data_IF_501205451369
#
_entry.id   IF_501205451369
#
_cell.length_a   1.000
_cell.length_b   1.000
_cell.length_c   1.000
_cell.angle_alpha   90.00
_cell.angle_beta   90.00
_cell.angle_gamma   90.00
#
_symmetry.space_group_name_H-M   'P 1'
#
loop_
_entity.id
_entity.type
_entity.pdbx_description
1 polymer ?
#
# COMPACT_ATOMS: atom_id res chain seq x y z
N UNK A 1 -33.27 -37.97 36.27
CA UNK A 1 -31.99 -37.68 34.96
C UNK A 1 -31.44 -36.45 35.51
N UNK A 2 -30.18 -36.18 36.27
CA UNK A 2 -29.16 -35.36 37.06
C UNK A 2 -29.20 -33.98 35.84
N UNK A 3 -29.70 -33.20 36.02
CA UNK A 3 -29.24 -31.66 34.87
C UNK A 3 -28.22 -31.20 35.39
N UNK A 4 -26.56 -31.67 34.60
CA UNK A 4 -25.69 -31.02 34.81
C UNK A 4 -25.24 -29.44 34.69
N UNK A 5 -26.10 -28.57 35.66
CA UNK A 5 -25.57 -27.23 35.98
C UNK A 5 -23.76 -27.50 35.48
N UNK A 6 -23.51 -27.13 33.85
CA UNK A 6 -21.80 -27.08 34.04
C UNK A 6 -21.10 -25.64 35.28
N UNK A 7 -20.85 -26.06 35.38
CA UNK A 7 -20.06 -25.25 36.77
C UNK A 7 -18.86 -24.83 35.52
N UNK A 8 -19.04 -23.74 34.90
CA UNK A 8 -18.08 -22.56 34.34
C UNK A 8 -16.70 -22.88 34.44
N UNK A 9 -15.77 -23.95 35.19
CA UNK A 9 -14.66 -23.90 35.09
C UNK A 9 -13.57 -23.17 34.58
N UNK A 10 -13.60 -21.66 35.29
CA UNK A 10 -12.60 -20.76 34.98
C UNK A 10 -11.67 -21.77 34.24
N UNK A 11 -11.62 -21.69 32.80
CA UNK A 11 -10.52 -22.33 32.30
C UNK A 11 -9.43 -21.41 32.02
N UNK A 12 -7.92 -21.74 31.67
CA UNK A 12 -6.90 -21.02 31.47
C UNK A 12 -6.90 -20.71 30.20
N UNK A 13 -6.57 -19.46 29.19
CA UNK A 13 -6.23 -19.30 27.98
C UNK A 13 -4.94 -19.99 27.58
N UNK A 14 -5.49 -20.60 26.43
CA UNK A 14 -4.35 -21.81 25.73
C UNK A 14 -3.84 -21.12 24.90
N UNK A 15 -3.68 -19.84 24.45
CA UNK A 15 -2.90 -19.18 24.06
C UNK A 15 -1.46 -18.89 24.68
N UNK A 16 -0.24 -18.92 23.71
CA UNK A 16 1.24 -18.91 24.33
C UNK A 16 1.69 -17.28 23.79
N UNK A 17 2.53 -16.46 25.41
CA UNK A 17 3.21 -15.44 25.44
C UNK A 17 4.10 -15.39 23.67
N UNK A 18 3.72 -14.38 23.39
CA UNK A 18 4.47 -13.74 22.03
C UNK A 18 5.94 -13.94 21.75
N UNK A 19 6.07 -14.53 23.08
CA UNK A 19 7.69 -15.14 23.00
C UNK A 19 7.84 -16.13 23.06
N UNK A 20 6.98 -16.82 22.97
CA UNK A 20 6.92 -18.45 22.92
C UNK A 20 7.06 -19.54 24.61
N UNK A 21 7.72 -18.69 25.37
CA UNK A 21 8.14 -18.85 26.68
C UNK A 21 7.02 -19.71 27.67
N UNK A 22 5.82 -19.18 27.45
CA UNK A 22 4.78 -19.68 28.43
C UNK A 22 3.07 -19.67 28.17
N UNK A 23 2.11 -20.49 28.66
CA UNK A 23 0.98 -20.16 28.25
C UNK A 23 0.32 -18.96 28.85
N UNK A 24 -0.56 -17.99 28.35
CA UNK A 24 -1.07 -16.81 28.55
C UNK A 24 -1.31 -17.29 30.18
N UNK A 25 -1.43 -16.11 31.11
CA UNK A 25 -1.80 -16.42 32.34
C UNK A 25 -3.39 -15.84 33.14
N UNK A 26 -3.89 -15.32 31.84
CA UNK A 26 -5.06 -14.97 32.18
C UNK A 26 -5.98 -16.58 32.06
N UNK A 27 -7.54 -15.82 32.15
CA UNK A 27 -8.53 -17.07 32.55
C UNK A 27 -8.93 -16.74 31.09
N UNK A 28 -9.70 -17.44 30.13
CA UNK A 28 -10.17 -17.39 29.08
C UNK A 28 -11.64 -17.12 29.53
N UNK A 29 -12.33 -16.18 28.35
CA UNK A 29 -13.68 -16.39 28.44
C UNK A 29 -14.65 -16.84 28.81
N UNK A 30 -15.53 -17.33 29.31
CA UNK A 30 -16.72 -18.51 29.40
C UNK A 30 -16.59 -18.58 27.97
N UNK A 31 -16.67 -20.06 27.46
CA UNK A 31 -17.32 -20.87 26.37
C UNK A 31 -16.06 -20.51 25.38
N UNK A 32 -14.93 -19.59 25.77
CA UNK A 32 -13.48 -19.68 24.56
C UNK A 32 -12.83 -20.16 25.33
N UNK A 33 -11.73 -20.38 24.17
CA UNK A 33 -10.03 -20.95 24.88
C UNK A 33 -9.48 -19.93 25.08
N UNK A 34 -9.87 -18.61 24.41
CA UNK A 34 -8.32 -17.62 24.73
C UNK A 34 -9.45 -16.42 25.79
N UNK A 35 -8.48 -15.22 26.25
CA UNK A 35 -8.41 -14.42 27.08
C UNK A 35 -8.51 -13.31 26.16
N UNK A 36 -9.48 -12.38 26.69
CA UNK A 36 -9.78 -11.25 25.95
C UNK A 36 -8.34 -10.01 25.11
N UNK A 37 -7.23 -10.49 26.07
CA UNK A 37 -6.33 -9.80 25.18
C UNK A 37 -5.89 -10.92 23.95
N UNK A 38 -5.92 -11.92 24.21
CA UNK A 38 -5.43 -13.18 22.67
C UNK A 38 -6.65 -13.16 21.76
N UNK A 39 -7.98 -12.21 22.31
CA UNK A 39 -9.02 -12.07 21.27
C UNK A 39 -9.25 -11.19 20.52
N UNK A 40 -8.13 -10.07 21.09
CA UNK A 40 -8.27 -8.49 20.54
C UNK A 40 -7.94 -8.53 19.02
N UNK A 41 -8.89 -7.33 18.32
CA UNK A 41 -9.23 -7.79 16.88
C UNK A 41 -7.84 -6.56 16.79
N UNK A 42 -7.83 -5.84 17.90
CA UNK A 42 -6.72 -4.84 17.38
C UNK A 42 -5.45 -5.01 16.91
N UNK A 43 -4.87 -6.13 17.81
CA UNK A 43 -3.41 -6.80 17.50
C UNK A 43 -3.52 -7.39 15.37
N UNK A 44 -4.22 -8.02 15.18
CA UNK A 44 -4.95 -9.32 14.08
C UNK A 44 -5.02 -7.56 13.08
N UNK A 45 -5.81 -6.73 13.33
CA UNK A 45 -5.87 -5.75 12.78
C UNK A 45 -5.06 -4.92 11.94
N UNK A 46 -4.04 -4.46 13.03
CA UNK A 46 -2.79 -3.89 12.91
C UNK A 46 -1.53 -4.44 12.13
N UNK A 47 -1.58 -6.00 12.64
CA UNK A 47 -0.85 -7.13 11.64
C UNK A 47 -1.38 -6.92 10.06
N UNK A 48 -2.13 -7.12 9.83
CA UNK A 48 -3.20 -7.29 8.78
C UNK A 48 -2.78 -6.08 7.62
N UNK A 49 -3.18 -4.23 8.57
CA UNK A 49 -2.55 -3.49 7.76
C UNK A 49 -1.24 -3.19 7.70
N UNK A 50 -0.15 -3.68 8.61
CA UNK A 50 0.91 -3.55 8.14
C UNK A 50 1.45 -4.58 6.95
N UNK A 51 0.78 -6.18 6.81
CA UNK A 51 1.24 -6.42 5.38
C UNK A 51 0.33 -6.14 4.61
N UNK A 52 -0.73 -5.67 4.77
CA UNK A 52 -1.26 -4.85 3.42
C UNK A 52 -0.74 -3.52 2.88
N UNK A 53 -0.10 -3.06 3.75
CA UNK A 53 0.91 -2.20 3.30
C UNK A 53 2.59 -2.33 2.76
N UNK A 54 3.04 -3.20 3.33
CA UNK A 54 3.85 -3.68 2.32
C UNK A 54 3.88 -4.32 0.77
N UNK A 55 2.20 -4.64 0.54
CA UNK A 55 2.41 -5.45 -0.92
C UNK A 55 1.80 -3.71 -1.09
N UNK A 56 2.40 -2.30 -1.08
CA UNK A 56 1.52 -1.36 -1.94
C UNK A 56 2.94 -0.80 -2.60
N UNK A 57 4.08 -0.92 -2.37
CA UNK A 57 5.41 -0.48 -3.56
C UNK A 57 5.34 -1.37 -4.69
N UNK A 58 5.02 -2.81 -4.75
CA UNK A 58 4.79 -3.70 -5.60
C UNK A 58 3.81 -3.22 -6.44
N UNK A 59 2.31 -3.12 -5.50
CA UNK A 59 0.81 -3.00 -6.56
C UNK A 59 1.88 -1.77 -7.11
N UNK A 60 1.99 -1.09 -7.13
CA UNK A 60 2.50 0.77 -7.95
C UNK A 60 3.62 0.38 -8.76
N UNK A 61 4.40 -0.61 -8.58
CA UNK A 61 6.00 -0.79 -9.84
C UNK A 61 4.67 -1.63 -11.00
N UNK A 62 3.82 -2.88 -10.31
CA UNK A 62 2.66 -3.51 -11.59
C UNK A 62 2.23 -2.31 -12.01
N UNK A 63 1.21 -1.42 -11.88
CA UNK A 63 0.29 -0.26 -12.48
C UNK A 63 1.51 0.57 -13.59
N UNK A 64 2.51 0.66 -12.60
CA UNK A 64 3.45 1.45 -13.31
C UNK A 64 4.10 0.34 -15.09
N UNK A 65 4.37 -0.56 -15.03
CA UNK A 65 4.51 -1.53 -16.06
C UNK A 65 3.29 -1.38 -16.62
N UNK A 66 1.98 -1.92 -16.45
CA UNK A 66 0.79 -2.30 -16.81
C UNK A 66 0.53 -0.72 -18.15
N UNK A 67 0.66 0.49 -17.14
CA UNK A 67 0.67 1.87 -17.77
C UNK A 67 1.21 2.26 -19.17
N UNK A 68 2.91 1.36 -19.39
CA UNK A 68 3.34 1.07 -19.91
C UNK A 68 3.52 0.49 -21.66
N UNK A 69 2.85 -1.03 -21.26
CA UNK A 69 2.95 -1.76 -21.57
C UNK A 69 1.71 -2.62 -22.13
N UNK A 70 0.27 -2.78 -21.34
CA UNK A 70 -0.96 -2.67 -21.91
C UNK A 70 -1.34 -2.57 -22.90
N UNK A 71 -1.83 -4.01 -23.79
CA UNK A 71 -2.43 -3.92 -25.59
C UNK A 71 -3.34 -2.22 -25.73
N UNK A 72 -4.30 -2.99 -24.61
CA UNK A 72 -5.27 -2.09 -24.32
C UNK A 72 -5.07 -0.72 -24.08
N UNK A 73 -5.29 0.75 -24.80
CA UNK A 73 -5.47 1.67 -24.32
C UNK A 73 -5.96 1.85 -22.69
N UNK A 74 -7.26 1.67 -22.90
CA UNK A 74 -8.06 1.63 -21.52
C UNK A 74 -7.38 1.14 -20.40
N UNK A 75 -6.61 -0.28 -20.48
CA UNK A 75 -6.17 -0.65 -18.84
C UNK A 75 -4.78 0.62 -18.72
N UNK A 76 -4.18 1.29 -20.01
CA UNK A 76 -3.09 2.12 -19.37
C UNK A 76 -3.88 3.38 -18.36
N UNK A 77 -4.68 3.43 -19.27
CA UNK A 77 -5.64 4.73 -18.32
C UNK A 77 -5.92 4.35 -17.46
N UNK A 78 -6.36 3.27 -16.98
CA UNK A 78 -7.02 2.64 -15.51
C UNK A 78 -6.15 2.62 -14.92
N UNK A 79 -5.08 1.82 -15.10
CA UNK A 79 -3.42 2.01 -14.57
C UNK A 79 -2.82 2.89 -14.00
N UNK A 80 -2.75 4.19 -15.07
CA UNK A 80 -2.46 5.54 -14.84
C UNK A 80 -3.56 6.80 -13.79
N UNK A 81 -4.88 6.38 -14.14
CA UNK A 81 -5.79 6.93 -12.87
C UNK A 81 -5.71 5.63 -11.47
N UNK A 82 -5.06 4.73 -11.36
CA UNK A 82 -5.48 4.24 -10.29
C UNK A 82 -4.33 4.42 -9.32
N UNK A 83 -2.95 4.55 -10.02
CA UNK A 83 -1.78 5.53 -9.27
C UNK A 83 -1.93 6.57 -9.13
N UNK A 84 -2.81 7.81 -9.52
CA UNK A 84 -3.21 9.23 -9.43
C UNK A 84 -3.88 9.72 -8.26
N UNK A 85 -5.17 8.39 -9.06
CA UNK A 85 -5.83 8.69 -7.07
C UNK A 85 -5.87 7.75 -6.14
N UNK A 86 -4.96 6.80 -5.66
CA UNK A 86 -4.41 6.26 -4.82
C UNK A 86 -2.87 6.28 -4.67
N UNK A 87 -1.85 6.42 -5.53
CA UNK A 87 -0.32 6.42 -5.09
C UNK A 87 0.14 7.78 -4.13
N UNK A 88 -0.72 8.84 -4.32
CA UNK A 88 -0.44 9.83 -3.83
C UNK A 88 -0.55 9.98 -1.74
N UNK A 89 -1.26 8.72 -1.79
CA UNK A 89 -1.51 9.19 -0.33
C UNK A 89 -2.85 10.45 -0.26
N UNK A 90 -3.27 10.98 0.50
CA UNK A 90 -3.90 12.35 0.84
C UNK A 90 -3.01 12.97 0.81
N UNK A 91 -2.77 13.79 -0.64
CA UNK A 91 -1.72 14.81 -0.83
C UNK A 91 -2.06 16.33 -0.13
N UNK A 92 -0.81 16.10 0.66
CA UNK A 92 -0.43 17.91 1.48
C UNK A 92 -0.03 18.36 0.03
N UNK A 93 0.59 18.08 -1.18
CA UNK A 93 0.29 19.17 -2.45
C UNK A 93 -0.94 19.39 -2.68
N UNK A 94 -0.89 20.76 -2.78
CA UNK A 94 -2.02 21.64 -3.20
C UNK A 94 -2.41 21.13 -4.55
N UNK A 95 -3.76 21.35 -5.23
CA UNK A 95 -4.23 21.14 -6.32
C UNK A 95 -3.15 22.10 -7.96
N UNK A 96 -2.66 23.68 -6.94
CA UNK A 96 -1.90 24.53 -7.72
C UNK A 96 -0.56 24.07 -7.85
N UNK A 97 0.34 23.04 -6.80
CA UNK A 97 1.73 23.01 -7.29
C UNK A 97 1.48 21.63 -7.57
N UNK A 98 -0.06 21.07 -7.52
CA UNK A 98 0.09 19.09 -8.56
C UNK A 98 -0.13 20.07 -10.04
N UNK A 99 -0.98 21.23 -10.62
CA UNK A 99 -0.71 21.75 -11.83
C UNK A 99 0.77 22.35 -12.58
N UNK A 100 1.26 23.07 -11.75
CA UNK A 100 2.54 23.94 -11.66
C UNK A 100 3.64 22.67 -11.98
N UNK A 101 3.87 21.39 -11.35
CA UNK A 101 4.46 20.24 -11.85
C UNK A 101 4.09 19.59 -13.08
N UNK A 102 2.85 19.43 -13.58
CA UNK A 102 2.47 19.03 -14.78
C UNK A 102 2.67 19.95 -15.50
N UNK A 103 2.63 21.18 -15.67
CA UNK A 103 2.46 22.30 -16.54
C UNK A 103 4.24 21.91 -17.17
N UNK A 104 5.16 22.18 -15.94
CA UNK A 104 6.66 21.88 -16.02
C UNK A 104 6.77 20.64 -17.05
N UNK A 105 6.30 19.33 -16.25
CA UNK A 105 6.11 18.43 -17.14
C UNK A 105 6.04 18.24 -18.83
N UNK A 106 4.83 18.86 -19.05
CA UNK A 106 4.68 18.61 -20.42
C UNK A 106 5.62 19.77 -21.13
N UNK A 107 5.52 21.02 -20.91
CA UNK A 107 7.11 21.48 -21.35
C UNK A 107 7.73 20.84 -21.78
N UNK A 108 8.71 19.84 -20.80
CA UNK A 108 9.55 19.07 -21.28
C UNK A 108 10.02 18.13 -21.52
N UNK A 109 8.35 17.87 -22.13
CA UNK A 109 7.97 16.78 -23.34
C UNK A 109 7.80 17.17 -24.77
N UNK A 110 7.19 18.56 -24.74
CA UNK A 110 7.11 19.26 -25.95
C UNK A 110 8.27 20.34 -26.39
N UNK A 111 9.10 20.05 -25.98
CA UNK A 111 10.03 21.01 -26.74
C UNK A 111 11.03 19.62 -26.67
N UNK A 112 11.19 19.42 -27.93
CA UNK A 112 12.18 17.92 -28.69
C UNK A 112 13.58 19.32 -27.94
N UNK A 113 14.66 18.35 -27.83
CA UNK A 113 16.28 19.24 -27.95
C UNK A 113 16.46 19.35 -28.85
N UNK A 114 16.61 20.87 -29.32
CA UNK A 114 16.43 21.60 -30.37
C UNK A 114 17.89 21.07 -30.32
N UNK A 115 18.51 20.37 -31.47
CA UNK A 115 19.80 20.18 -32.71
C UNK A 115 20.36 21.15 -32.78
N UNK A 116 21.35 21.27 -31.12
CA UNK A 116 22.09 22.80 -32.00
C UNK A 116 23.26 22.58 -32.95
N UNK A 117 22.71 23.67 -34.23
CA UNK A 117 23.63 23.08 -35.29
C UNK A 117 25.01 22.91 -35.02
N UNK A 118 25.81 21.88 -35.51
CA UNK A 118 27.17 21.68 -35.12
C UNK A 118 28.01 22.69 -35.19
N UNK A 119 28.72 23.35 -34.26
CA UNK A 119 29.94 24.13 -34.10
C UNK A 119 30.81 23.78 -35.87
N UNK A 120 30.26 24.10 -37.22
CA UNK A 120 31.21 23.67 -38.00
C UNK A 120 30.72 23.53 -39.70
N UNK A 121 29.95 24.49 -39.63
CA UNK A 121 30.26 24.95 -41.45
C UNK A 121 29.45 26.37 -41.92
N UNK A 122 30.38 27.11 -41.30
CA UNK A 122 30.47 28.98 -41.86
C UNK A 122 31.48 29.10 -42.25
N UNK A 123 32.27 28.43 -43.82
CA UNK A 123 32.91 28.77 -44.88
C UNK A 123 32.16 28.57 -45.99
N UNK A 124 32.55 29.54 -46.79
CA UNK A 124 32.39 29.68 -47.97
C UNK A 124 31.39 30.16 -49.03
N UNK A 125 30.75 31.28 -48.96
CA UNK A 125 30.27 31.84 -49.92
C UNK A 125 30.79 32.90 -50.63
N UNK A 126 31.89 32.83 -51.35
CA UNK A 126 32.74 34.28 -52.08
C UNK A 126 31.47 34.17 -53.23
#
# INVERSE_FOLDING_TARGET
>A
MPNSLSRSTKQRCLATLSDGSAQCPNYAIVGATVCTAHTSPGGVRTAARRRLASLVPEAVERLGHEMRTAEKPSDRIRAATAIVKYGAGPSEVSLDEAKALLIERVRALVVPPRELPSAGEVDDIL
#
